data_IF_457821185222
#
_entry.id   IF_457821185222
#
_cell.length_a   1.000
_cell.length_b   1.000
_cell.length_c   1.000
_cell.angle_alpha   90.00
_cell.angle_beta   90.00
_cell.angle_gamma   90.00
#
_symmetry.space_group_name_H-M   'P 1'
#
loop_
_entity.id
_entity.type
_entity.pdbx_description
1 polymer ?
#
# COMPACT_ATOMS: atom_id res chain seq x y z
N UNK A 1 2.80 18.11 12.72
CA UNK A 1 2.57 16.53 11.67
C UNK A 1 4.06 16.55 11.30
N UNK A 2 4.33 15.19 11.66
CA UNK A 2 5.89 14.54 10.97
C UNK A 2 5.83 14.71 9.36
N UNK A 3 7.00 14.63 9.36
CA UNK A 3 7.93 14.15 7.76
C UNK A 3 7.07 12.97 7.16
N UNK A 4 6.97 11.82 7.95
CA UNK A 4 6.02 10.75 7.69
C UNK A 4 4.45 10.80 7.21
N UNK A 5 4.19 11.54 8.10
CA UNK A 5 2.69 12.17 7.69
C UNK A 5 2.36 13.02 6.66
N UNK A 6 3.06 13.98 6.52
CA UNK A 6 3.25 14.40 5.21
C UNK A 6 3.46 13.98 3.61
N UNK A 7 4.51 13.09 4.09
CA UNK A 7 4.82 12.02 3.12
C UNK A 7 3.74 11.20 2.61
N UNK A 8 3.28 10.46 3.18
CA UNK A 8 1.63 9.41 3.46
C UNK A 8 0.30 10.44 2.61
N UNK A 9 0.27 11.27 3.07
CA UNK A 9 -0.78 12.08 3.14
C UNK A 9 -0.61 12.68 1.15
N UNK A 10 0.09 13.35 0.77
CA UNK A 10 0.85 13.66 -0.83
C UNK A 10 1.12 12.51 -1.28
N UNK A 11 1.59 11.60 -0.87
CA UNK A 11 1.95 10.04 -1.88
C UNK A 11 0.22 9.83 -1.72
N UNK A 12 -0.65 9.50 -0.96
CA UNK A 12 -1.75 9.13 -1.58
C UNK A 12 -2.59 9.48 -1.79
N UNK A 13 -2.78 11.21 -1.95
CA UNK A 13 -3.09 11.90 -2.59
C UNK A 13 -2.64 12.15 -3.91
N UNK A 14 -1.28 12.13 -4.10
CA UNK A 14 -0.90 11.83 -5.78
C UNK A 14 -1.30 10.36 -6.50
N UNK A 15 -1.18 9.06 -5.85
CA UNK A 15 -1.97 7.78 -6.12
C UNK A 15 -3.55 7.92 -6.54
N UNK A 16 -4.06 8.74 -5.36
CA UNK A 16 -5.57 8.76 -5.69
C UNK A 16 -5.54 9.64 -6.62
N UNK A 17 -5.39 10.62 -7.21
CA UNK A 17 -5.60 11.42 -8.31
C UNK A 17 -5.05 10.82 -9.64
N UNK A 18 -3.61 10.02 -10.04
CA UNK A 18 -3.71 9.47 -10.81
C UNK A 18 -4.02 7.78 -11.34
N UNK A 19 -4.70 7.20 -10.17
CA UNK A 19 -5.45 6.44 -9.86
C UNK A 19 -7.26 6.59 -10.98
N UNK A 20 -7.15 7.48 -10.10
CA UNK A 20 -8.25 7.65 -11.01
C UNK A 20 -8.59 8.29 -12.58
N UNK A 21 -7.29 9.20 -12.69
CA UNK A 21 -7.04 9.19 -14.49
C UNK A 21 -6.85 8.11 -14.97
N UNK A 22 -6.46 7.54 -14.62
CA UNK A 22 -6.19 5.82 -15.44
C UNK A 22 -7.40 5.34 -15.59
N UNK A 23 -7.96 5.17 -14.37
CA UNK A 23 -9.45 4.55 -14.66
C UNK A 23 -10.82 5.69 -15.18
N UNK A 24 -10.46 6.65 -15.88
CA UNK A 24 -10.99 7.28 -16.38
C UNK A 24 -11.00 7.22 -17.93
N UNK A 25 -9.77 7.47 -18.00
CA UNK A 25 -9.08 6.99 -19.38
C UNK A 25 -9.82 5.53 -20.14
N UNK A 26 -9.81 4.61 -18.98
CA UNK A 26 -10.16 3.39 -19.15
C UNK A 26 -11.49 3.15 -19.62
N UNK A 27 -11.97 3.83 -19.09
CA UNK A 27 -13.87 4.10 -19.23
C UNK A 27 -14.06 5.15 -20.54
N UNK A 28 -13.30 5.64 -20.47
CA UNK A 28 -13.63 6.55 -21.73
C UNK A 28 -13.19 5.98 -23.29
N UNK A 29 -12.08 4.67 -23.12
CA UNK A 29 -11.57 4.01 -23.91
C UNK A 29 -10.69 4.86 -24.62
N UNK A 30 -9.78 5.82 -23.90
CA UNK A 30 -9.08 7.15 -24.31
C UNK A 30 -7.06 6.44 -24.46
N UNK A 31 -6.52 6.38 -24.51
CA UNK A 31 -5.36 6.49 -24.67
C UNK A 31 -4.50 6.68 -23.57
N UNK A 32 -4.00 5.24 -22.74
CA UNK A 32 -2.92 5.65 -21.30
C UNK A 32 -1.59 6.16 -22.16
N UNK A 33 -1.27 7.18 -20.92
CA UNK A 33 0.52 7.30 -21.77
C UNK A 33 1.18 6.39 -21.41
N UNK A 34 2.40 5.81 -22.45
CA UNK A 34 2.79 4.85 -22.06
C UNK A 34 3.53 3.90 -21.16
N UNK A 35 3.60 4.66 -20.04
CA UNK A 35 4.62 4.84 -18.90
C UNK A 35 3.30 4.40 -17.57
N UNK A 36 1.76 4.76 -17.97
CA UNK A 36 0.96 4.41 -16.57
C UNK A 36 1.14 3.99 -15.83
N UNK A 37 1.10 2.12 -16.40
CA UNK A 37 1.27 1.35 -15.59
C UNK A 37 2.59 1.25 -14.56
N UNK A 38 3.90 1.49 -14.98
CA UNK A 38 4.59 1.30 -14.27
C UNK A 38 4.51 2.95 -12.94
N UNK A 39 4.32 3.92 -13.71
CA UNK A 39 3.72 4.93 -12.83
C UNK A 39 2.81 4.29 -11.76
N UNK A 40 1.57 3.72 -11.99
CA UNK A 40 0.53 3.54 -10.67
C UNK A 40 0.98 2.29 -9.74
N UNK A 41 2.05 1.77 -10.44
CA UNK A 41 2.96 0.46 -9.42
C UNK A 41 3.93 1.33 -8.67
N UNK A 42 4.91 2.45 -8.83
CA UNK A 42 5.62 3.29 -8.22
C UNK A 42 4.90 3.55 -7.40
N UNK A 43 3.87 4.52 -7.48
CA UNK A 43 3.12 5.62 -6.90
C UNK A 43 2.06 4.74 -5.67
N UNK A 44 1.72 3.76 -5.97
CA UNK A 44 1.06 2.78 -4.89
C UNK A 44 1.93 2.12 -4.26
N UNK A 45 3.23 1.42 -4.74
CA UNK A 45 4.51 1.03 -3.40
C UNK A 45 4.62 2.25 -2.94
N UNK A 46 5.08 3.17 -3.43
CA UNK A 46 5.07 4.83 -2.30
C UNK A 46 4.67 4.88 -1.35
N UNK A 47 2.88 5.02 -1.46
CA UNK A 47 1.69 5.32 -0.93
C UNK A 47 1.54 4.39 0.08
N UNK A 48 2.23 3.51 -0.49
CA UNK A 48 1.44 1.92 0.79
C UNK A 48 2.79 1.80 1.54
N UNK A 49 3.76 1.92 1.16
CA UNK A 49 5.06 2.27 1.90
C UNK A 49 5.28 2.85 3.49
N UNK A 50 4.45 4.37 2.66
CA UNK A 50 4.48 5.98 3.66
C UNK A 50 3.25 5.48 4.48
N UNK A 51 2.31 4.69 4.05
CA UNK A 51 0.71 4.55 5.15
C UNK A 51 1.17 3.70 5.72
N UNK A 52 1.94 2.45 5.70
CA UNK A 52 2.63 1.49 6.57
C UNK A 52 3.52 1.95 7.56
N UNK A 53 4.19 2.82 7.31
CA UNK A 53 5.02 3.75 8.08
C UNK A 53 4.33 4.97 9.45
N UNK A 54 3.57 4.96 8.39
CA UNK A 54 3.10 5.98 9.14
C UNK A 54 2.17 5.91 11.11
N UNK A 55 2.09 6.92 11.32
CA UNK A 55 1.65 7.39 12.59
C UNK A 55 0.22 6.66 13.28
N UNK A 56 -0.48 7.32 12.06
CA UNK A 56 -2.17 6.94 11.50
C UNK A 56 -2.70 5.37 11.71
N UNK A 57 -1.71 4.81 10.83
CA UNK A 57 -1.64 3.68 11.17
C UNK A 57 -1.83 2.50 12.01
N UNK A 58 -0.85 3.43 13.03
CA UNK A 58 -0.49 2.73 14.64
C UNK A 58 -1.93 3.01 15.27
N UNK A 59 -2.20 4.65 15.22
CA UNK A 59 -3.29 4.70 15.74
C UNK A 59 -5.04 3.92 15.48
N UNK A 60 -4.85 3.41 14.04
CA UNK A 60 -6.06 3.23 13.81
C UNK A 60 -5.46 1.97 12.91
N UNK A 61 -5.41 0.35 14.02
CA UNK A 61 -5.07 -0.84 13.40
C UNK A 61 -5.43 -1.16 11.90
N UNK A 62 -6.41 -0.94 11.90
CA UNK A 62 -7.60 -1.67 10.66
C UNK A 62 -6.80 -0.33 9.29
N UNK A 63 -5.80 1.17 9.51
CA UNK A 63 -5.15 1.36 8.62
C UNK A 63 -4.16 1.14 7.79
N UNK A 64 -3.77 -0.61 8.29
CA UNK A 64 -2.99 -1.30 7.55
C UNK A 64 -3.34 -2.36 6.54
N UNK A 65 -4.46 -2.13 6.53
CA UNK A 65 -6.23 -3.04 5.83
C UNK A 65 -5.76 -0.95 5.12
N UNK A 66 -6.53 -0.87 3.95
CA UNK A 66 -6.24 0.58 2.81
C UNK A 66 -4.30 0.25 2.43
N UNK A 67 -3.49 0.62 3.18
CA UNK A 67 -2.39 0.42 2.92
C UNK A 67 -1.86 -0.71 1.87
N UNK A 68 -2.97 -1.96 2.15
CA UNK A 68 -2.53 -3.21 1.76
C UNK A 68 -3.82 -3.30 0.80
N UNK A 69 -4.91 -2.36 0.45
CA UNK A 69 -5.45 -1.95 -0.32
C UNK A 69 -4.92 -1.42 -1.98
N UNK A 70 -4.21 -0.18 -1.49
CA UNK A 70 -3.36 0.70 -2.29
C UNK A 70 -2.12 -0.07 -2.52
N UNK A 71 -1.21 -0.73 -2.20
CA UNK A 71 -0.70 -1.48 -2.30
C UNK A 71 -1.39 -2.61 -3.54
N UNK A 72 -2.43 -3.17 -3.40
CA UNK A 72 -3.25 -3.68 -4.58
C UNK A 72 -3.47 -3.88 -5.71
N UNK A 73 -3.80 -2.45 -5.80
CA UNK A 73 -4.28 -1.50 -7.05
C UNK A 73 -3.12 -1.05 -7.24
N UNK A 74 -1.95 -0.92 -6.56
CA UNK A 74 -0.37 -0.42 -7.50
C UNK A 74 -0.29 -1.90 -8.20
N UNK A 75 0.24 -3.03 -7.55
CA UNK A 75 0.28 -4.14 -8.10
C UNK A 75 -0.16 -4.42 -9.27
N UNK A 76 -1.60 -3.99 -9.51
CA UNK A 76 -2.38 -4.59 -10.93
C UNK A 76 -1.34 -3.44 -11.94
N UNK A 77 -0.82 -2.27 -12.12
CA UNK A 77 -0.18 -1.61 -13.00
C UNK A 77 1.52 -2.57 -12.98
N UNK A 78 2.05 -3.02 -12.12
CA UNK A 78 3.33 -3.83 -12.27
C UNK A 78 3.02 -5.14 -13.02
N UNK A 79 1.83 -5.37 -12.88
CA UNK A 79 1.52 -7.06 -13.41
C UNK A 79 1.32 -6.67 -14.70
N UNK A 80 0.34 -5.43 -15.30
CA UNK A 80 0.17 -4.68 -16.63
C UNK A 80 1.39 -4.41 -17.65
N UNK A 81 2.47 -4.27 -16.74
CA UNK A 81 4.08 -4.22 -17.01
C UNK A 81 4.71 -5.34 -17.13
N UNK A 82 3.92 -6.93 -17.23
CA UNK A 82 4.55 -8.06 -16.94
C UNK A 82 6.32 -8.11 -16.22
N UNK A 83 5.77 -7.36 -14.99
CA UNK A 83 6.68 -7.73 -14.13
C UNK A 83 6.13 -8.76 -12.83
N UNK A 84 7.04 -10.21 -12.99
CA UNK A 84 6.33 -10.88 -12.01
C UNK A 84 6.78 -11.14 -10.64
N UNK A 85 7.87 -9.84 -10.47
CA UNK A 85 8.53 -10.06 -8.85
C UNK A 85 7.83 -8.99 -8.01
N UNK A 86 6.81 -8.31 -9.02
CA UNK A 86 5.87 -6.91 -7.89
C UNK A 86 5.03 -7.52 -6.99
N UNK A 87 4.72 -8.63 -7.12
CA UNK A 87 3.69 -8.83 -5.77
C UNK A 87 4.45 -9.45 -4.87
N UNK A 88 5.22 -10.02 -4.95
CA UNK A 88 6.82 -10.52 -3.94
C UNK A 88 6.85 -9.08 -3.39
N UNK A 89 7.58 -7.80 -4.10
CA UNK A 89 8.36 -7.02 -3.62
C UNK A 89 7.33 -5.96 -2.69
N UNK A 90 5.79 -5.94 -3.10
CA UNK A 90 4.84 -5.28 -2.24
C UNK A 90 4.07 -5.40 -0.68
N UNK A 91 3.92 -6.90 -1.13
CA UNK A 91 4.51 -7.74 0.24
C UNK A 91 5.49 -7.60 1.25
N UNK A 92 6.68 -7.43 1.19
CA UNK A 92 7.51 -7.21 1.63
C UNK A 92 7.85 -6.15 1.93
N UNK A 93 7.66 -4.82 1.24
CA UNK A 93 7.76 -3.94 1.33
C UNK A 93 6.58 -2.87 2.49
N UNK A 94 5.66 -3.37 2.67
CA UNK A 94 4.36 -3.18 3.29
C UNK A 94 4.90 -3.46 4.85
N UNK A 95 5.14 -5.37 4.54
CA UNK A 95 5.22 -5.60 6.31
C UNK A 95 7.16 -4.95 6.81
N UNK A 96 8.33 -4.98 6.24
CA UNK A 96 9.29 -3.79 6.66
C UNK A 96 8.85 -2.24 6.92
N UNK A 97 7.70 -1.68 6.26
CA UNK A 97 7.57 -0.74 6.39
C UNK A 97 6.43 -0.29 7.89
N UNK A 98 5.74 -1.75 7.96
CA UNK A 98 4.78 -1.03 9.37
C UNK A 98 5.51 -2.20 10.17
N UNK A 99 6.32 -2.92 10.21
CA UNK A 99 7.16 -3.39 11.56
C UNK A 99 8.01 -2.09 12.01
N UNK A 100 8.88 -1.40 10.97
CA UNK A 100 9.88 -0.26 11.05
C UNK A 100 8.73 0.73 11.94
N UNK A 101 7.66 1.51 11.39
CA UNK A 101 7.19 2.34 12.37
C UNK A 101 6.61 1.79 13.64
N UNK A 102 6.30 0.36 13.67
CA UNK A 102 6.58 -0.06 15.07
C UNK A 102 7.35 0.14 16.26
N UNK A 103 8.46 -0.14 15.62
CA UNK A 103 9.61 0.15 16.16
C UNK A 103 9.92 1.44 16.23
N UNK A 104 9.23 2.77 15.71
CA UNK A 104 9.78 3.95 15.60
C UNK A 104 9.27 4.85 16.48
N UNK A 105 7.59 4.22 16.09
CA UNK A 105 6.66 5.19 17.24
C UNK A 105 6.71 4.46 18.94
N UNK A 106 7.14 3.24 19.09
CA UNK A 106 7.24 2.69 20.47
C UNK A 106 6.17 3.40 21.99
N UNK A 107 4.80 3.23 21.77
CA UNK A 107 3.90 3.65 22.56
C UNK A 107 3.93 3.06 23.87
N UNK A 108 4.53 1.74 23.85
CA UNK A 108 4.30 0.75 25.33
C UNK A 108 5.52 0.60 25.55
N UNK A 109 6.61 0.87 25.47
CA UNK A 109 8.05 0.90 25.89
C UNK A 109 8.75 -0.04 24.84
N UNK A 110 10.48 -0.22 25.15
CA UNK A 110 10.83 -0.65 24.79
C UNK A 110 10.79 -2.76 24.08
N UNK A 111 9.57 -2.93 24.99
CA UNK A 111 9.45 -4.09 24.68
C UNK A 111 7.79 -4.25 24.29
N UNK A 112 7.20 -4.99 23.20
CA UNK A 112 5.97 -5.11 22.70
C UNK A 112 5.71 -6.38 22.97
N UNK A 113 4.16 -6.66 24.17
CA UNK A 113 3.48 -7.54 24.32
C UNK A 113 3.29 -8.51 23.51
N UNK A 114 3.35 -9.89 23.52
CA UNK A 114 3.00 -11.13 22.53
C UNK A 114 1.92 -11.10 22.46
N UNK A 115 0.54 -10.63 22.61
CA UNK A 115 -0.71 -10.27 22.77
C UNK A 115 -0.78 -9.27 21.44
N UNK A 116 -0.20 -8.22 21.28
CA UNK A 116 -0.23 -6.87 20.39
C UNK A 116 0.64 -7.39 19.09
N UNK A 117 1.63 -7.89 19.14
CA UNK A 117 2.46 -8.32 18.08
C UNK A 117 1.34 -9.43 17.83
N UNK A 118 0.97 -10.49 18.02
CA UNK A 118 -0.23 -11.65 17.50
C UNK A 118 -1.25 -10.78 16.20
N UNK A 119 -2.16 -9.79 17.23
CA UNK A 119 -3.15 -9.04 16.41
C UNK A 119 -2.36 -8.25 15.87
N UNK A 120 -1.32 -7.77 15.84
CA UNK A 120 -0.34 -7.04 14.04
C UNK A 120 -0.21 -7.71 13.19
N UNK A 121 0.28 -8.78 13.56
CA UNK A 121 0.75 -9.59 12.70
C UNK A 121 -0.48 -10.04 11.95
N UNK A 122 -2.05 -10.71 12.37
CA UNK A 122 -3.40 -10.62 11.94
C UNK A 122 -3.53 -9.93 10.79
N UNK A 123 -3.41 -8.12 11.32
CA UNK A 123 -4.21 -7.20 10.95
C UNK A 123 -2.93 -7.20 9.63
N UNK A 124 -1.83 -7.38 9.55
CA UNK A 124 -0.78 -7.35 8.34
C UNK A 124 -1.13 -8.69 7.59
N UNK A 125 -1.33 -9.62 7.91
CA UNK A 125 -2.19 -10.85 6.75
C UNK A 125 -2.95 -10.56 6.39
N UNK A 126 -3.80 -10.04 7.15
CA UNK A 126 -5.20 -9.68 6.48
C UNK A 126 -5.29 -8.67 5.42
N UNK A 127 -4.43 -7.41 5.49
CA UNK A 127 -3.58 -6.58 4.46
C UNK A 127 -2.79 -7.08 3.20
N UNK A 128 -2.22 -8.18 3.46
CA UNK A 128 -1.46 -9.04 2.51
C UNK A 128 -2.63 -9.91 1.32
N UNK A 129 -3.63 -10.16 2.70
CA UNK A 129 -4.77 -10.91 1.92
C UNK A 129 -5.83 -9.96 0.87
N UNK A 130 -5.78 -8.82 1.56
CA UNK A 130 -6.67 -8.07 0.91
C UNK A 130 -5.51 -6.98 -0.65
N UNK A 131 -4.26 -6.95 -0.72
CA UNK A 131 -3.35 -6.77 -1.70
C UNK A 131 -3.88 -7.73 -2.84
N UNK A 132 -3.93 -9.64 -2.68
CA UNK A 132 -3.91 -10.29 -3.49
C UNK A 132 -5.52 -10.52 -3.84
N UNK A 133 -6.38 -9.97 -3.62
CA UNK A 133 -7.85 -10.51 -3.89
C UNK A 133 -7.92 -8.90 -4.87
N UNK A 134 -7.45 -7.60 -4.31
CA UNK A 134 -7.42 -6.45 -5.03
C UNK A 134 -6.87 -6.66 -6.16
N UNK A 135 -6.01 -7.00 -6.53
CA UNK A 135 -5.20 -7.61 -8.03
C UNK A 135 -5.69 -8.50 -8.36
N UNK A 136 -6.46 -9.96 -7.96
CA UNK A 136 -7.33 -10.58 -8.70
C UNK A 136 -8.27 -9.99 -9.20
N UNK A 137 -9.28 -9.24 -8.34
CA UNK A 137 -10.50 -8.73 -9.13
C UNK A 137 -10.10 -8.11 -10.26
N UNK A 138 -9.14 -7.06 -10.28
CA UNK A 138 -8.71 -5.92 -11.42
C UNK A 138 -8.21 -6.48 -12.13
N UNK A 139 -7.43 -8.12 -12.66
CA UNK A 139 -7.12 -8.66 -13.45
C UNK A 139 -8.01 -10.27 -14.09
N UNK A 140 -9.14 -10.18 -13.22
CA UNK A 140 -10.35 -11.13 -14.21
C UNK A 140 -11.19 -11.03 -13.64
N UNK A 141 -11.55 -9.64 -13.29
CA UNK A 141 -13.01 -9.18 -14.01
C UNK A 141 -13.13 -8.28 -15.08
#
# INVERSE_FOLDING_TARGET
MGRAEFAAANLSAAFAAFSAYVLACLAAGWPLPSLAWLELWGLGLAAMTALGASRWTYERPWGVLLAGAVGGLGTVGGLMCQIPLVRSVAGFALTVAYWTGAERFHVYGPVMDVSEVRRRALWLSLAMLMMNAVSYLFLHA
#
